data_IF_046946365989
#
_entry.id   IF_046946365989
#
_cell.length_a   1.000
_cell.length_b   1.000
_cell.length_c   1.000
_cell.angle_alpha   90.00
_cell.angle_beta   90.00
_cell.angle_gamma   90.00
#
_symmetry.space_group_name_H-M   'P 1'
#
loop_
_entity.id
_entity.type
_entity.pdbx_description
1 polymer ?
#
# COMPACT_ATOMS: atom_id res chain seq x y z
N UNK A 1 7.79 -15.01 -5.88
CA UNK A 1 7.29 -13.98 -5.55
C UNK A 1 5.73 -14.12 -5.00
N UNK A 2 5.74 -14.39 -3.42
CA UNK A 2 4.71 -14.42 -2.81
C UNK A 2 3.53 -13.65 -3.40
N UNK A 3 2.41 -13.50 -3.85
CA UNK A 3 1.63 -12.62 -4.07
C UNK A 3 0.34 -13.20 -3.29
N UNK A 4 -0.33 -12.28 -2.76
CA UNK A 4 -1.37 -12.61 -2.27
C UNK A 4 -3.08 -11.59 -2.16
N UNK A 5 -3.99 -12.21 -1.89
CA UNK A 5 -5.32 -11.28 -1.46
C UNK A 5 -5.47 -10.08 -0.57
N UNK A 6 -5.25 -8.84 -0.59
CA UNK A 6 -5.57 -8.10 0.60
C UNK A 6 -7.37 -8.60 1.30
N UNK A 7 -6.94 -8.77 2.84
CA UNK A 7 -8.42 -9.22 3.05
C UNK A 7 -8.36 -8.17 4.53
N UNK A 8 -9.91 -7.79 4.42
CA UNK A 8 -9.96 -7.31 6.23
C UNK A 8 -9.66 -7.92 7.33
N UNK A 9 -10.40 -9.12 7.14
CA UNK A 9 -10.44 -10.43 7.51
C UNK A 9 -10.15 -11.93 6.99
N UNK A 10 -10.04 -13.09 7.19
CA UNK A 10 -10.25 -14.45 6.81
C UNK A 10 -11.98 -14.45 6.01
N UNK A 11 -12.08 -14.36 4.80
CA UNK A 11 -13.41 -14.49 4.14
C UNK A 11 -13.42 -13.33 4.07
N UNK A 12 -12.93 -12.34 3.75
CA UNK A 12 -13.57 -10.81 3.70
C UNK A 12 -12.42 -10.41 2.85
N UNK A 13 -12.80 -10.36 1.72
CA UNK A 13 -11.89 -9.56 1.18
C UNK A 13 -11.82 -8.44 0.46
N UNK A 14 -10.93 -7.18 0.15
CA UNK A 14 -11.27 -6.11 0.08
C UNK A 14 -11.98 -5.80 -1.36
N UNK A 15 -12.64 -5.08 -1.75
CA UNK A 15 -13.09 -4.40 -3.27
C UNK A 15 -12.17 -2.67 -2.91
N UNK A 16 -11.68 -3.02 -4.28
CA UNK A 16 -11.32 -3.65 -5.76
C UNK A 16 -10.39 -4.50 -5.23
N UNK A 17 -10.55 -6.07 -6.22
CA UNK A 17 -9.75 -6.95 -5.71
C UNK A 17 -8.19 -6.18 -5.66
N UNK A 18 -7.71 -6.59 -4.45
CA UNK A 18 -6.24 -6.08 -4.19
C UNK A 18 -5.17 -7.33 -4.27
N UNK A 19 -3.86 -7.26 -5.33
CA UNK A 19 -3.11 -7.91 -4.44
C UNK A 19 -1.98 -7.45 -4.26
N UNK A 20 -1.32 -7.93 -2.99
CA UNK A 20 -0.21 -7.81 -2.40
C UNK A 20 1.02 -8.54 -2.44
N UNK A 21 2.21 -8.19 -2.51
CA UNK A 21 3.41 -8.68 -2.94
C UNK A 21 4.26 -7.90 -2.25
N UNK A 22 5.78 -8.29 -1.48
CA UNK A 22 6.30 -8.08 -0.72
C UNK A 22 7.60 -7.83 -1.81
N UNK A 23 8.77 -6.61 -0.90
CA UNK A 23 9.43 -5.90 -1.18
C UNK A 23 11.01 -6.56 -1.09
N UNK A 24 10.87 -6.89 0.19
CA UNK A 24 12.16 -7.97 1.02
C UNK A 24 11.40 -9.16 0.71
N UNK A 25 12.71 -9.73 0.87
CA UNK A 25 12.60 -11.51 0.80
C UNK A 25 12.00 -11.42 2.51
N UNK A 26 10.66 -12.45 2.43
CA UNK A 26 10.77 -13.09 3.75
C UNK A 26 11.75 -14.00 4.22
N UNK A 27 12.12 -14.61 5.07
CA UNK A 27 12.59 -15.55 5.95
C UNK A 27 12.75 -15.98 6.62
N UNK A 28 11.42 -15.75 7.53
CA UNK A 28 11.27 -16.62 8.64
C UNK A 28 9.71 -16.29 8.99
N UNK A 29 9.01 -16.90 9.97
CA UNK A 29 7.77 -16.72 10.22
C UNK A 29 7.14 -14.73 10.69
N UNK A 30 8.21 -14.68 11.22
CA UNK A 30 8.21 -12.94 12.54
C UNK A 30 7.57 -12.24 10.78
N UNK A 31 8.50 -12.84 9.85
CA UNK A 31 8.38 -11.30 8.63
C UNK A 31 7.10 -11.99 7.75
N UNK A 32 6.73 -13.31 7.97
CA UNK A 32 5.45 -13.80 7.14
C UNK A 32 4.37 -12.75 7.95
N UNK A 33 4.66 -13.42 9.18
CA UNK A 33 3.38 -12.63 9.81
C UNK A 33 3.12 -10.70 10.04
N UNK A 34 4.08 -9.93 9.99
CA UNK A 34 4.35 -9.04 9.47
C UNK A 34 3.59 -8.09 8.27
N UNK A 35 4.22 -9.41 6.91
CA UNK A 35 3.39 -9.05 5.65
C UNK A 35 1.45 -9.42 5.69
N UNK A 36 1.45 -10.43 6.46
CA UNK A 36 0.06 -11.07 6.50
C UNK A 36 -0.70 -10.42 7.45
N UNK A 37 -0.05 -9.87 8.99
CA UNK A 37 -1.07 -9.63 9.60
C UNK A 37 -1.40 -7.91 9.51
N UNK A 38 -0.47 -6.91 10.21
CA UNK A 38 -0.29 -6.00 10.78
C UNK A 38 -0.37 -5.15 9.07
N UNK A 39 0.29 -5.49 8.12
CA UNK A 39 0.50 -4.76 6.62
C UNK A 39 -0.74 -5.45 6.15
N UNK A 40 -1.16 -6.27 5.69
CA UNK A 40 -2.24 -6.84 4.89
C UNK A 40 -3.24 -6.14 5.21
N UNK A 41 -3.73 -5.95 7.12
CA UNK A 41 -4.89 -5.62 7.76
C UNK A 41 -4.96 -3.82 6.88
N UNK A 42 -3.45 -3.22 7.44
CA UNK A 42 -3.52 -1.75 6.41
C UNK A 42 -4.27 -1.51 5.35
N UNK A 43 -3.21 -2.69 4.34
CA UNK A 43 -3.67 -2.41 2.71
C UNK A 43 -5.11 -2.60 2.54
N UNK A 44 -5.84 -3.73 2.82
CA UNK A 44 -7.06 -3.53 3.33
C UNK A 44 -8.13 -2.79 3.35
N UNK A 45 -7.77 -2.18 4.83
CA UNK A 45 -8.57 -1.03 5.28
C UNK A 45 -8.17 -0.11 5.00
N UNK A 46 -7.59 0.82 3.93
CA UNK A 46 -6.79 1.76 3.40
C UNK A 46 -7.92 1.83 1.78
N UNK A 47 -7.80 0.63 1.27
CA UNK A 47 -8.62 0.10 -0.13
C UNK A 47 -10.02 0.62 0.47
N UNK A 48 -10.81 -0.18 1.66
CA UNK A 48 -11.98 -0.03 1.90
C UNK A 48 -12.68 1.47 2.35
N UNK A 49 -12.00 2.15 3.20
CA UNK A 49 -12.39 3.68 3.35
C UNK A 49 -11.89 4.12 1.95
N UNK A 50 -10.97 3.92 1.26
CA UNK A 50 -11.19 4.91 -0.51
C UNK A 50 -12.55 4.60 -0.77
N UNK A 51 -12.80 3.21 -0.85
CA UNK A 51 -14.52 3.10 -1.38
C UNK A 51 -15.32 3.46 -0.52
N UNK A 52 -15.64 3.64 0.89
CA UNK A 52 -16.12 4.54 1.59
C UNK A 52 -16.37 6.21 1.60
N UNK A 53 -15.05 6.40 1.43
CA UNK A 53 -14.61 8.06 1.27
C UNK A 53 -15.06 8.88 -0.46
N UNK A 54 -15.09 7.77 -0.89
CA UNK A 54 -15.38 7.87 -2.34
C UNK A 54 -14.42 8.32 -3.68
N UNK A 55 -13.58 8.08 -3.15
CA UNK A 55 -11.83 7.98 -3.74
C UNK A 55 -11.68 7.05 -4.54
N UNK A 56 -12.45 5.80 -4.21
CA UNK A 56 -12.83 4.86 -5.73
C UNK A 56 -14.16 4.78 -5.37
N UNK A 57 -14.91 4.78 -6.60
CA UNK A 57 -16.13 5.04 -6.84
C UNK A 57 -17.19 3.59 -6.67
N UNK A 58 -17.71 3.90 -5.45
CA UNK A 58 -18.49 2.39 -5.20
C UNK A 58 -19.10 0.95 -6.17
N UNK A 59 -19.18 2.04 -7.22
CA UNK A 59 -20.01 1.43 -8.64
C UNK A 59 -19.23 0.92 -10.01
N UNK A 60 -17.36 1.12 -9.12
CA UNK A 60 -16.76 1.03 -10.02
C UNK A 60 -15.90 -0.28 -9.36
N UNK A 61 -15.83 -0.58 -8.03
CA UNK A 61 -15.22 -1.07 -7.09
C UNK A 61 -14.96 -2.71 -7.02
N UNK A 62 -16.07 -3.41 -8.17
CA UNK A 62 -15.88 -4.80 -8.41
C UNK A 62 -15.78 -4.96 -9.71
N UNK A 63 -15.03 -3.65 -10.95
CA UNK A 63 -14.34 -4.19 -11.94
C UNK A 63 -13.05 -2.99 -11.70
N UNK A 64 -12.58 -2.89 -10.80
CA UNK A 64 -11.17 -2.63 -11.07
C UNK A 64 -10.29 -3.40 -10.09
N UNK A 65 -8.79 -3.31 -10.47
CA UNK A 65 -7.75 -4.07 -9.97
C UNK A 65 -6.26 -2.84 -9.64
N UNK A 66 -6.57 -3.59 -8.06
CA UNK A 66 -5.07 -2.84 -7.45
C UNK A 66 -3.85 -3.93 -7.46
N UNK A 67 -2.75 -3.34 -6.96
CA UNK A 67 -1.54 -3.94 -7.17
C UNK A 67 -0.78 -3.37 -6.12
N UNK A 68 -0.47 -4.08 -4.90
CA UNK A 68 0.15 -3.12 -3.77
C UNK A 68 1.79 -3.78 -3.81
N UNK A 69 2.83 -2.89 -3.80
CA UNK A 69 4.25 -3.59 -3.34
C UNK A 69 4.47 -2.98 -2.17
N UNK A 70 4.25 -4.02 -0.76
CA UNK A 70 4.81 -3.32 0.32
C UNK A 70 5.70 -3.68 0.99
N UNK A 71 6.92 -2.34 1.38
CA UNK A 71 7.93 -2.67 1.68
C UNK A 71 8.11 -2.87 3.80
N UNK A 72 8.62 -3.89 3.81
CA UNK A 72 8.71 -3.87 5.50
C UNK A 72 10.16 -4.28 5.98
N UNK A 73 11.26 -3.51 6.47
CA UNK A 73 12.25 -3.64 6.96
C UNK A 73 12.79 -4.67 7.71
N UNK A 74 13.67 -5.68 7.27
CA UNK A 74 14.01 -6.74 8.47
C UNK A 74 14.24 -6.41 9.43
N UNK A 75 14.26 -5.50 10.28
CA UNK A 75 14.44 -4.95 11.49
C UNK A 75 13.47 -4.36 12.04
N UNK A 76 12.23 -4.27 11.44
CA UNK A 76 10.69 -3.80 11.55
C UNK A 76 10.21 -4.85 13.54
N UNK A 77 9.77 -4.39 14.07
CA UNK A 77 9.30 -4.53 15.21
C UNK A 77 8.07 -4.48 15.88
N UNK A 78 7.68 -3.56 15.45
CA UNK A 78 6.30 -2.40 16.40
C UNK A 78 5.72 -2.77 15.09
N UNK A 79 4.68 -4.04 15.35
CA UNK A 79 3.33 -4.00 14.64
C UNK A 79 2.37 -3.30 14.08
N UNK A 80 2.47 -2.52 15.23
CA UNK A 80 1.00 -0.96 15.29
C UNK A 80 1.45 -0.20 14.47
N UNK A 81 3.32 0.24 14.29
CA UNK A 81 3.27 1.40 13.77
C UNK A 81 3.49 0.50 12.04
N UNK A 82 3.64 -1.07 11.95
CA UNK A 82 3.67 -1.14 10.46
C UNK A 82 2.48 -1.06 9.43
N UNK A 83 1.58 -1.68 11.05
CA UNK A 83 -0.19 -1.27 10.16
C UNK A 83 -0.38 0.12 10.29
N UNK A 84 0.38 1.50 11.22
CA UNK A 84 -0.35 2.92 10.58
C UNK A 84 0.49 3.07 10.02
N UNK A 85 1.76 3.11 9.25
CA UNK A 85 2.24 3.38 8.14
C UNK A 85 2.03 2.85 6.84
N UNK A 86 1.59 1.73 7.14
CA UNK A 86 1.10 0.78 6.00
C UNK A 86 -0.57 1.27 5.06
N UNK A 87 -0.80 1.62 6.28
CA UNK A 87 -2.58 2.15 6.43
C UNK A 87 -2.07 3.63 5.12
N UNK A 88 -1.75 4.61 6.39
CA UNK A 88 -1.23 6.04 5.30
C UNK A 88 -0.48 6.22 4.02
N UNK A 89 0.61 5.15 4.16
CA UNK A 89 0.90 5.54 3.14
C UNK A 89 0.06 4.54 1.25
N UNK A 90 -0.72 3.57 1.70
CA UNK A 90 -1.34 3.26 0.40
C UNK A 90 -2.56 3.90 0.64
N UNK A 91 -3.44 4.41 1.66
CA UNK A 91 -4.28 5.47 1.73
C UNK A 91 -3.75 6.96 0.34
N UNK A 92 -2.81 7.08 0.75
CA UNK A 92 -2.22 8.69 0.31
C UNK A 92 -1.63 7.54 -1.23
N UNK A 93 -1.09 6.66 -1.42
CA UNK A 93 -1.15 6.78 -2.87
C UNK A 93 -2.12 6.41 -3.93
N UNK A 94 -3.06 5.68 -3.34
CA UNK A 94 -4.31 5.12 -3.81
C UNK A 94 -4.88 6.94 -4.19
N UNK A 95 -5.04 7.86 -3.28
CA UNK A 95 -5.33 9.25 -3.31
C UNK A 95 -4.76 10.18 -4.80
N UNK A 96 -3.62 9.61 -4.59
CA UNK A 96 -2.85 10.19 -5.83
C UNK A 96 -2.67 9.83 -7.17
N UNK A 97 -2.90 8.29 -6.98
CA UNK A 97 -3.01 7.45 -8.16
C UNK A 97 -4.43 7.87 -9.04
N UNK A 98 -5.17 7.71 -8.24
CA UNK A 98 -6.42 8.34 -8.75
C UNK A 98 -6.83 9.79 -9.19
N UNK A 99 -6.07 10.80 -8.60
CA UNK A 99 -6.32 12.12 -8.68
C UNK A 99 -4.82 12.26 -10.42
N UNK A 100 -4.49 11.28 -10.49
CA UNK A 100 -3.45 11.91 -11.88
C UNK A 100 -1.93 12.62 -11.06
N UNK A 101 -1.49 12.45 -9.72
CA UNK A 101 -0.73 13.43 -8.91
C UNK A 101 0.64 12.85 -8.35
N UNK A 102 1.50 12.99 -8.38
CA UNK A 102 2.22 14.40 -9.04
C UNK A 102 2.00 14.37 -10.47
N UNK A 103 1.18 15.75 -11.23
CA UNK A 103 1.14 15.62 -12.61
C UNK A 103 2.90 15.74 -13.48
N UNK A 104 3.11 15.48 -14.51
CA UNK A 104 4.70 15.27 -14.89
C UNK A 104 5.32 16.90 -14.89
N UNK A 105 4.09 17.64 -14.83
CA UNK A 105 4.70 19.19 -14.97
C UNK A 105 5.12 19.36 -13.18
N UNK A 106 4.44 19.04 -12.65
CA UNK A 106 4.63 19.35 -10.72
C UNK A 106 5.71 18.38 -10.45
N UNK A 107 5.92 17.60 -10.93
CA UNK A 107 7.22 16.70 -11.33
C UNK A 107 8.64 17.23 -11.51
N UNK A 108 8.47 17.66 -12.56
CA UNK A 108 9.43 18.11 -13.44
C UNK A 108 9.89 19.77 -12.59
N UNK A 109 8.92 20.23 -12.46
CA UNK A 109 8.74 21.67 -11.38
C UNK A 109 9.53 21.23 -10.02
N UNK A 110 9.66 20.07 -9.65
CA UNK A 110 9.97 19.69 -7.79
C UNK A 110 11.31 18.93 -7.78
N UNK A 111 11.91 19.03 -9.66
CA UNK A 111 12.91 18.08 -9.73
C UNK A 111 14.20 18.18 -9.16
N UNK A 112 14.67 19.74 -9.30
CA UNK A 112 15.87 20.60 -8.71
C UNK A 112 16.10 20.16 -7.45
N UNK A 113 14.79 20.37 -6.79
CA UNK A 113 14.87 20.35 -5.58
C UNK A 113 14.55 19.35 -4.35
N UNK A 114 14.10 18.29 -5.23
CA UNK A 114 14.49 16.85 -4.92
C UNK A 114 15.64 16.44 -4.24
N UNK A 115 15.23 15.76 -3.02
CA UNK A 115 16.38 15.09 -2.42
C UNK A 115 16.11 13.27 -1.66
N UNK A 116 16.88 12.69 -2.92
CA UNK A 116 16.75 11.09 -2.42
C UNK A 116 17.60 10.63 -1.48
N UNK A 117 16.76 9.72 -0.61
CA UNK A 117 17.61 9.39 1.13
C UNK A 117 19.40 9.08 0.79
N UNK A 118 19.10 8.02 -0.38
CA UNK A 118 20.54 7.41 -1.13
C UNK A 118 20.74 7.52 -2.10
N UNK A 119 20.84 9.00 -2.53
CA UNK A 119 20.99 9.17 -4.02
C UNK A 119 23.22 9.49 -3.88
N UNK A 120 23.89 9.42 -4.83
CA UNK A 120 25.07 9.60 -4.54
C UNK A 120 25.62 10.82 -4.26
N UNK A 121 26.66 10.94 -3.19
CA UNK A 121 26.88 13.05 -3.30
C UNK A 121 28.02 13.02 -4.35
#
# INVERSE_FOLDING_TARGET
>A
MNGLLAVLAPNLMVKPSTVMFNKVTIKNAKQAVQMFGPAQRAVALAVAECVEDGTIPADEADDLFISVGVFIHWQAEDDRKIQDYNHEATKLALKRAIAGSPTAKEMLDGMAAAVHPFAAN
#
